data_IF_374181140173
#
_entry.id   IF_374181140173
#
_cell.length_a   1.000
_cell.length_b   1.000
_cell.length_c   1.000
_cell.angle_alpha   90.00
_cell.angle_beta   90.00
_cell.angle_gamma   90.00
#
_symmetry.space_group_name_H-M   'P 1'
#
loop_
_entity.id
_entity.type
_entity.pdbx_description
1 polymer ?
#
# COMPACT_ATOMS: atom_id res chain seq x y z
N UNK A 1 5.45 6.90 -3.64
CA UNK A 1 5.20 5.51 -3.61
C UNK A 1 6.33 5.51 -2.52
N UNK A 2 6.06 4.45 -1.97
CA UNK A 2 6.47 3.66 -0.93
C UNK A 2 7.29 2.02 -0.58
N UNK A 3 6.66 1.29 -1.64
CA UNK A 3 7.26 0.43 -2.33
C UNK A 3 7.19 -0.21 -3.81
N UNK A 4 7.50 -1.27 -4.36
CA UNK A 4 7.08 -1.41 -5.67
C UNK A 4 5.73 -1.47 -6.20
N UNK A 5 5.37 -1.03 -7.30
CA UNK A 5 4.34 -0.85 -7.68
C UNK A 5 3.78 -2.02 -8.73
N UNK A 6 2.35 -2.33 -8.61
CA UNK A 6 1.96 -3.52 -9.77
C UNK A 6 2.01 -3.35 -10.91
N UNK A 7 1.73 -1.46 -11.58
CA UNK A 7 1.62 -1.34 -13.29
C UNK A 7 3.39 -0.34 -13.07
N UNK A 8 4.75 -0.57 -12.07
CA UNK A 8 5.75 0.09 -12.48
C UNK A 8 6.66 -1.61 -12.89
N UNK A 9 7.54 -0.78 -14.26
CA UNK A 9 8.33 -1.91 -14.67
C UNK A 9 9.62 -2.35 -13.74
N UNK A 10 10.01 -1.42 -13.22
CA UNK A 10 11.48 -1.46 -12.31
C UNK A 10 11.66 -1.94 -11.07
N UNK A 11 10.41 -1.68 -10.59
CA UNK A 11 10.11 -1.81 -9.38
C UNK A 11 9.63 -3.33 -8.38
N UNK A 12 10.48 -3.80 -6.98
CA UNK A 12 10.02 -4.97 -6.62
C UNK A 12 9.21 -4.55 -5.49
N UNK A 13 7.61 -5.13 -5.62
CA UNK A 13 7.21 -4.84 -4.48
C UNK A 13 7.62 -5.03 -3.31
N UNK A 14 8.29 -5.77 -2.89
CA UNK A 14 9.02 -6.52 -1.55
C UNK A 14 9.84 -5.48 -1.10
N UNK A 15 9.94 -4.53 -1.93
CA UNK A 15 11.42 -3.55 -1.27
C UNK A 15 10.77 -2.21 -0.78
N UNK A 16 10.99 -2.18 0.37
CA UNK A 16 10.27 -0.68 0.81
C UNK A 16 11.44 0.13 -0.14
N UNK A 17 11.09 1.43 0.04
CA UNK A 17 11.59 2.46 -0.85
C UNK A 17 11.50 3.83 0.14
N UNK A 18 12.72 3.94 0.26
CA UNK A 18 13.05 5.57 0.81
C UNK A 18 13.99 5.06 2.15
N UNK A 19 14.67 5.65 2.57
CA UNK A 19 15.45 6.26 4.22
C UNK A 19 14.12 6.45 4.84
N UNK A 20 14.56 6.36 6.56
CA UNK A 20 13.89 7.30 7.75
C UNK A 20 14.54 9.00 7.09
N UNK A 21 15.21 9.03 6.96
CA UNK A 21 15.80 10.86 6.66
C UNK A 21 14.74 11.18 5.85
N UNK A 22 14.51 10.60 4.81
CA UNK A 22 14.05 10.78 3.56
C UNK A 22 12.58 11.01 3.64
N UNK A 23 11.78 10.00 4.60
CA UNK A 23 10.71 10.48 5.68
C UNK A 23 10.25 11.24 6.13
N UNK A 24 11.25 11.45 7.07
CA UNK A 24 10.90 12.11 8.29
C UNK A 24 11.24 13.98 7.60
N UNK A 25 12.04 14.40 6.55
CA UNK A 25 12.12 14.93 5.73
C UNK A 25 10.79 15.44 5.13
N UNK A 26 10.16 14.65 4.30
CA UNK A 26 8.70 14.80 4.04
C UNK A 26 7.76 14.91 4.93
N UNK A 27 7.66 14.05 5.93
CA UNK A 27 6.50 14.28 6.74
C UNK A 27 6.84 15.86 7.74
N UNK A 28 7.73 16.14 8.13
CA UNK A 28 8.34 17.34 8.45
C UNK A 28 7.67 18.69 7.80
N UNK A 29 8.03 18.36 6.53
CA UNK A 29 7.61 19.50 5.31
C UNK A 29 6.03 19.45 5.53
N UNK A 30 5.82 18.38 5.27
CA UNK A 30 3.82 18.52 5.43
C UNK A 30 3.26 19.41 6.73
N UNK A 31 3.94 18.98 7.65
CA UNK A 31 3.69 19.36 9.03
C UNK A 31 3.79 20.91 8.90
N UNK A 32 4.75 21.49 8.22
CA UNK A 32 4.49 23.12 8.58
C UNK A 32 3.28 23.50 7.63
N UNK A 33 2.84 22.59 6.73
CA UNK A 33 1.60 23.30 5.75
C UNK A 33 -0.07 22.09 6.44
N UNK A 34 0.28 22.52 7.42
CA UNK A 34 -0.94 21.59 9.01
C UNK A 34 -1.75 20.19 7.54
N UNK A 35 -0.89 19.57 6.66
CA UNK A 35 -1.12 18.23 6.44
C UNK A 35 -0.08 17.22 6.77
N UNK A 36 -0.80 15.96 5.60
CA UNK A 36 0.08 14.72 6.29
C UNK A 36 0.52 14.07 4.96
N UNK A 37 1.40 12.89 4.78
CA UNK A 37 2.01 12.37 3.90
C UNK A 37 1.19 10.98 3.83
N UNK A 38 0.36 10.53 2.84
CA UNK A 38 0.02 8.89 2.58
C UNK A 38 0.97 8.33 1.85
N UNK A 39 1.27 6.97 1.74
CA UNK A 39 1.83 6.00 1.36
C UNK A 39 1.40 4.99 0.81
N UNK A 40 2.08 4.86 -0.49
CA UNK A 40 1.98 3.37 -1.50
C UNK A 40 2.57 2.33 -1.42
N UNK A 41 2.19 1.54 -0.23
CA UNK A 41 2.54 0.39 0.12
C UNK A 41 1.53 -0.66 0.15
N UNK A 42 2.14 -2.01 -0.21
CA UNK A 42 1.46 -3.63 -0.16
C UNK A 42 2.01 -4.14 1.19
N UNK A 43 3.17 -4.32 1.18
CA UNK A 43 3.67 -5.32 2.32
C UNK A 43 3.40 -4.66 3.76
N UNK A 44 3.40 -5.74 4.68
CA UNK A 44 3.77 -5.20 5.94
C UNK A 44 5.12 -4.83 6.26
N UNK A 45 6.19 -5.26 5.99
CA UNK A 45 7.41 -4.37 6.02
C UNK A 45 7.43 -2.89 5.23
N UNK A 46 6.90 -2.88 4.35
CA UNK A 46 6.78 -1.57 3.60
C UNK A 46 5.74 -0.68 4.75
N UNK A 47 4.62 -1.03 4.94
CA UNK A 47 3.45 0.17 5.71
C UNK A 47 4.52 0.14 6.90
N UNK A 48 5.09 -0.88 7.63
CA UNK A 48 5.23 -0.85 9.25
C UNK A 48 6.78 0.10 8.91
N UNK A 49 7.87 0.48 8.25
CA UNK A 49 8.69 1.23 7.72
C UNK A 49 8.23 2.63 7.74
N UNK A 50 6.57 2.86 6.97
CA UNK A 50 5.95 3.87 6.64
C UNK A 50 5.42 4.64 8.08
N UNK A 51 4.54 3.83 8.82
CA UNK A 51 4.13 4.32 10.04
C UNK A 51 4.74 4.55 10.99
N UNK A 52 6.20 3.96 11.40
CA UNK A 52 7.21 4.31 11.86
C UNK A 52 8.15 5.80 11.99
N UNK A 53 8.15 6.05 10.81
CA UNK A 53 8.65 7.24 10.29
C UNK A 53 7.25 8.50 10.32
N UNK A 54 5.99 8.53 10.64
CA UNK A 54 5.24 9.56 10.80
C UNK A 54 4.31 9.53 9.76
N UNK A 55 4.24 8.52 9.15
CA UNK A 55 3.25 8.46 7.69
C UNK A 55 1.64 8.35 8.57
N UNK A 56 0.57 9.02 7.52
CA UNK A 56 -0.53 9.09 8.33
C UNK A 56 -1.47 8.03 7.67
N UNK A 57 -1.53 7.73 6.39
CA UNK A 57 -2.29 7.17 5.31
C UNK A 57 -1.32 5.72 4.38
N UNK A 58 -1.82 5.03 4.47
CA UNK A 58 -1.34 3.84 3.72
C UNK A 58 -2.48 3.47 2.36
N UNK A 59 -2.29 3.46 1.04
CA UNK A 59 -2.73 3.56 0.18
C UNK A 59 -2.66 1.99 -0.40
N UNK A 60 -3.12 1.44 -0.69
CA UNK A 60 -3.40 -0.39 -0.75
C UNK A 60 -3.38 -0.85 -0.20
N UNK A 61 -2.62 -1.27 0.78
CA UNK A 61 -2.37 -2.00 1.85
C UNK A 61 -3.40 -3.53 2.07
N UNK A 62 -2.64 -4.26 0.84
CA UNK A 62 -3.14 -5.47 0.61
C UNK A 62 -3.03 -7.08 1.18
N UNK A 63 -1.72 -6.37 1.53
CA UNK A 63 -1.02 -7.44 2.50
C UNK A 63 -1.06 -7.18 3.91
N UNK A 64 -2.08 -6.27 4.65
CA UNK A 64 -2.21 -5.92 5.88
C UNK A 64 -2.64 -7.23 6.87
N UNK A 65 -2.15 -7.49 8.18
CA UNK A 65 -2.38 -8.44 9.05
C UNK A 65 -2.88 -7.45 10.12
N UNK A 66 -3.68 -8.80 11.05
CA UNK A 66 -4.58 -7.46 12.17
C UNK A 66 -3.38 -7.16 12.90
N UNK A 67 -2.13 -7.98 13.14
CA UNK A 67 -1.88 -6.84 14.32
C UNK A 67 -1.46 -5.32 13.72
N UNK A 68 -1.05 -5.36 12.48
CA UNK A 68 -0.59 -4.36 11.87
C UNK A 68 -1.54 -3.31 11.57
N UNK A 69 -3.02 -3.52 11.58
CA UNK A 69 -4.37 -3.21 11.45
C UNK A 69 -4.68 -2.86 12.67
N UNK A 70 -4.50 -2.94 13.72
CA UNK A 70 -4.71 -3.09 15.49
C UNK A 70 -3.56 -1.86 15.72
N UNK A 71 -2.33 -2.16 15.34
CA UNK A 71 -1.61 -0.31 15.65
C UNK A 71 -1.69 0.46 14.56
N UNK A 72 -1.76 0.56 13.56
CA UNK A 72 -2.93 1.47 12.53
C UNK A 72 -4.39 2.59 13.10
N UNK A 73 -4.62 1.43 13.86
CA UNK A 73 -6.20 2.25 14.91
C UNK A 73 -5.93 2.72 15.72
N UNK A 74 -4.71 2.20 16.60
CA UNK A 74 -4.29 2.31 17.70
C UNK A 74 -3.18 4.14 17.74
N UNK A 75 -2.81 4.29 16.37
CA UNK A 75 -2.05 5.75 16.08
C UNK A 75 -2.80 6.59 15.05
N UNK A 76 -3.99 6.24 15.12
CA UNK A 76 -5.16 6.73 14.28
C UNK A 76 -4.27 6.67 12.55
N UNK A 77 -3.69 5.76 12.12
CA UNK A 77 -3.33 5.99 10.74
C UNK A 77 -4.50 5.25 9.38
N UNK A 78 -4.78 6.02 8.63
CA UNK A 78 -5.81 5.58 7.19
C UNK A 78 -5.02 5.05 7.03
N UNK A 79 -6.31 3.91 6.14
CA UNK A 79 -6.16 3.10 5.22
C UNK A 79 -6.72 3.29 3.97
N UNK A 80 -6.25 3.51 2.75
CA UNK A 80 -7.15 3.47 1.56
C UNK A 80 -7.08 1.90 0.36
N UNK A 81 -7.93 1.36 0.91
CA UNK A 81 -8.27 0.08 -0.14
C UNK A 81 -8.46 0.25 -1.64
N UNK A 82 -8.12 0.10 -2.40
CA UNK A 82 -8.55 0.45 -3.84
C UNK A 82 -8.35 -1.37 -4.70
N UNK A 83 -9.53 -1.82 -4.28
CA UNK A 83 -9.51 -3.37 -4.58
C UNK A 83 -10.36 -3.71 -5.46
N UNK A 84 -11.17 -2.37 -6.04
CA UNK A 84 -11.44 -2.51 -7.54
C UNK A 84 -11.17 -2.29 -8.56
N UNK A 85 -9.46 -1.62 -8.29
CA UNK A 85 -8.28 -1.25 -9.55
C UNK A 85 -8.01 -3.21 -9.80
N UNK A 86 -7.66 -3.64 -8.73
CA UNK A 86 -7.43 -5.15 -9.04
C UNK A 86 -8.31 -5.95 -9.92
N UNK A 87 -9.58 -5.58 -9.42
CA UNK A 87 -10.46 -6.24 -10.59
C UNK A 87 -10.82 -5.77 -11.81
N UNK A 88 -11.23 -4.31 -11.96
CA UNK A 88 -11.09 -3.99 -13.15
C UNK A 88 -9.56 -4.24 -13.66
N UNK A 89 -8.69 -4.53 -13.68
CA UNK A 89 -7.21 -4.91 -14.44
C UNK A 89 -7.54 -6.27 -14.48
N UNK A 90 -8.51 -7.06 -14.37
CA UNK A 90 -8.64 -9.17 -14.43
C UNK A 90 -9.88 -9.03 -15.56
N UNK A 91 -10.45 -8.13 -15.40
CA UNK A 91 -11.56 -8.16 -16.48
C UNK A 91 -11.76 -7.48 -17.84
N UNK A 92 -11.67 -7.65 -18.79
CA UNK A 92 -12.68 -6.83 -20.15
C UNK A 92 -12.66 -5.69 -19.88
N UNK A 93 -12.75 -4.57 -20.41
CA UNK A 93 -12.00 -4.11 -21.32
C UNK A 93 -10.26 -3.69 -20.98
N UNK A 94 -10.08 -3.99 -20.08
CA UNK A 94 -8.86 -3.44 -18.93
C UNK A 94 -7.68 -3.92 -18.62
N UNK A 95 -8.32 -5.92 -18.82
CA UNK A 95 -7.22 -6.64 -18.82
C UNK A 95 -5.80 -6.87 -19.68
N UNK A 96 -6.01 -6.27 -20.47
CA UNK A 96 -4.81 -5.48 -21.51
C UNK A 96 -4.25 -4.13 -21.12
N UNK A 97 -4.20 -4.23 -19.84
CA UNK A 97 -3.60 -2.47 -19.54
C UNK A 97 -2.25 -3.06 -19.08
N UNK A 98 -1.88 -3.85 -18.58
CA UNK A 98 -0.41 -3.95 -17.78
C UNK A 98 0.43 -5.50 -18.79
N UNK A 99 1.40 -4.68 -19.40
CA UNK A 99 2.33 -5.10 -20.13
C UNK A 99 2.95 -6.61 -19.15
N UNK A 100 3.14 -7.74 -19.61
CA UNK A 100 3.37 -9.05 -19.21
C UNK A 100 4.49 -8.98 -17.59
N UNK A 101 5.58 -7.96 -17.72
CA UNK A 101 6.04 -7.69 -16.49
C UNK A 101 5.04 -7.65 -15.31
N UNK A 102 4.30 -6.89 -15.74
CA UNK A 102 3.41 -6.26 -14.77
C UNK A 102 2.15 -7.18 -14.00
N UNK A 103 1.95 -7.46 -15.29
CA UNK A 103 0.57 -8.95 -15.39
C UNK A 103 0.97 -9.77 -14.48
N UNK A 104 2.36 -10.53 -14.33
CA UNK A 104 3.03 -11.36 -13.80
C UNK A 104 2.63 -10.55 -11.61
N UNK A 105 2.54 -9.76 -11.79
CA UNK A 105 2.79 -8.77 -10.27
C UNK A 105 1.44 -8.99 -9.89
N UNK A 106 0.14 -9.10 -10.72
CA UNK A 106 -1.05 -9.23 -10.31
C UNK A 106 -1.81 -10.44 -9.92
N UNK A 107 -1.23 -11.43 -10.36
CA UNK A 107 -2.11 -13.13 -10.37
C UNK A 107 -1.67 -13.30 -8.86
N UNK A 108 -0.64 -12.80 -8.37
CA UNK A 108 -0.59 -13.46 -6.99
C UNK A 108 -1.71 -12.99 -6.14
N UNK A 109 -2.59 -12.09 -6.31
CA UNK A 109 -2.85 -11.25 -5.11
C UNK A 109 -4.21 -10.69 -5.25
N UNK A 110 -4.89 -11.05 -6.33
CA UNK A 110 -6.76 -10.70 -6.47
C UNK A 110 -7.55 -11.30 -5.26
N UNK A 111 -6.73 -12.75 -4.98
CA UNK A 111 -7.06 -13.41 -3.92
C UNK A 111 -7.28 -13.36 -2.69
N UNK A 112 -5.71 -12.95 -2.39
CA UNK A 112 -5.46 -12.09 -1.08
C UNK A 112 -5.53 -11.02 -0.18
N UNK A 113 -6.46 -9.90 -1.14
CA UNK A 113 -6.86 -8.85 -0.70
C UNK A 113 -8.49 -9.08 -0.28
N UNK A 114 -8.98 -9.71 -0.98
CA UNK A 114 -10.50 -10.08 -0.75
C UNK A 114 -10.73 -10.38 0.30
N UNK A 115 -10.10 -11.59 0.44
CA UNK A 115 -10.24 -12.49 1.84
C UNK A 115 -9.63 -12.25 3.24
N UNK A 116 -9.06 -11.62 3.01
CA UNK A 116 -8.28 -10.83 4.16
C UNK A 116 -8.78 -9.32 4.47
N UNK A 117 -9.38 -9.10 3.79
CA UNK A 117 -10.12 -7.79 4.36
C UNK A 117 -11.32 -8.16 5.00
N UNK A 118 -12.11 -8.55 4.07
CA UNK A 118 -13.59 -9.26 4.91
C UNK A 118 -13.76 -10.13 6.23
N UNK A 119 -12.15 -10.63 6.50
CA UNK A 119 -11.79 -11.33 7.55
C UNK A 119 -11.56 -9.77 9.03
N UNK A 120 -10.84 -8.72 7.95
CA UNK A 120 -10.83 -8.04 9.51
C UNK A 120 -11.93 -6.76 9.42
N UNK A 121 -12.63 -6.65 8.53
CA UNK A 121 -14.09 -5.89 8.68
C UNK A 121 -14.76 -6.61 9.44
N UNK A 122 -14.77 -7.86 10.10
CA UNK A 122 -15.98 -8.80 10.70
C UNK A 122 -15.40 -9.10 12.21
N UNK A 123 -14.49 -8.18 12.53
CA UNK A 123 -14.07 -8.55 13.92
C UNK A 123 -13.97 -7.53 14.85
#
# INVERSE_FOLDING_TARGET
MSGGGVASRLNNLAHPQFLDEELSAMVHTTASYDTCVTAHAYTIRAMRHMINNGVLGIEHGNFLDKDLAELMAAKGIYLTPTLVTHDAMATPPYDQFLNEDCSKKKCSRSRFGLERSESCLRS
#
